data_IF_233360074117
#
_entry.id   IF_233360074117
#
_cell.length_a   1.000
_cell.length_b   1.000
_cell.length_c   1.000
_cell.angle_alpha   90.00
_cell.angle_beta   90.00
_cell.angle_gamma   90.00
#
_symmetry.space_group_name_H-M   'P 1'
#
loop_
_entity.id
_entity.type
_entity.pdbx_description
1 polymer ?
#
# COMPACT_ATOMS: atom_id res chain seq x y z
N UNK A 1 11.24 21.05 -28.64
CA UNK A 1 10.51 21.03 -27.47
C UNK A 1 9.01 20.97 -27.02
N UNK A 2 9.17 19.73 -26.72
CA UNK A 2 7.63 19.15 -26.68
C UNK A 2 6.85 19.99 -25.10
N UNK A 3 6.24 21.43 -25.15
CA UNK A 3 5.22 21.65 -24.09
C UNK A 3 4.60 21.10 -23.60
N UNK A 4 4.28 20.19 -21.87
CA UNK A 4 3.14 19.70 -21.78
C UNK A 4 2.27 20.90 -21.26
N UNK A 5 1.07 21.01 -21.97
CA UNK A 5 -0.06 22.12 -21.42
C UNK A 5 -0.38 21.59 -20.04
N UNK A 6 -0.52 22.45 -18.93
CA UNK A 6 -0.73 22.36 -17.83
C UNK A 6 -2.60 22.84 -18.07
N UNK A 7 -3.50 22.07 -17.73
CA UNK A 7 -5.06 22.67 -18.09
C UNK A 7 -5.75 23.02 -16.37
N UNK A 8 -6.01 24.00 -16.71
CA UNK A 8 -6.65 24.56 -14.90
C UNK A 8 -8.52 24.82 -15.75
N UNK A 9 -9.01 23.95 -14.29
CA UNK A 9 -10.29 23.60 -14.13
C UNK A 9 -10.61 24.19 -12.57
N UNK A 10 -12.03 24.99 -13.07
CA UNK A 10 -12.73 25.56 -11.80
C UNK A 10 -13.69 24.72 -11.00
N UNK A 11 -14.11 24.56 -10.06
CA UNK A 11 -15.34 23.33 -9.88
C UNK A 11 -15.29 23.84 -8.23
N UNK A 12 -16.63 24.51 -8.08
CA UNK A 12 -16.81 25.06 -6.73
C UNK A 12 -15.74 25.56 -5.73
N UNK A 13 -15.41 26.95 -6.57
CA UNK A 13 -14.23 27.27 -6.17
C UNK A 13 -12.62 27.13 -5.70
N UNK A 14 -12.60 25.58 -6.43
CA UNK A 14 -11.47 24.89 -5.98
C UNK A 14 -10.51 24.84 -7.78
N UNK A 15 -9.53 25.36 -7.57
CA UNK A 15 -8.79 24.99 -8.77
C UNK A 15 -8.01 23.84 -8.68
N UNK A 16 -7.85 23.46 -10.21
CA UNK A 16 -7.40 21.62 -10.24
C UNK A 16 -6.38 22.40 -11.15
N UNK A 17 -5.25 22.29 -11.11
CA UNK A 17 -4.23 22.01 -11.77
C UNK A 17 -3.64 20.65 -12.58
N UNK A 18 -4.00 20.15 -13.71
CA UNK A 18 -3.53 19.01 -14.57
C UNK A 18 -2.68 18.69 -15.57
N UNK A 19 -2.16 17.88 -15.09
CA UNK A 19 -0.74 17.76 -16.48
C UNK A 19 -0.53 16.03 -17.00
N UNK A 20 -1.99 15.95 -17.07
CA UNK A 20 -2.42 14.67 -17.75
C UNK A 20 -1.21 13.42 -16.93
N UNK A 21 -0.83 13.41 -15.90
CA UNK A 21 -0.47 12.42 -14.54
C UNK A 21 -0.80 12.74 -13.48
N UNK A 22 -1.04 14.08 -13.25
CA UNK A 22 -2.19 14.42 -11.80
C UNK A 22 -2.73 15.19 -12.05
N UNK A 23 -3.33 15.81 -10.54
CA UNK A 23 -4.07 16.97 -10.48
C UNK A 23 -3.31 17.53 -9.08
N UNK A 24 -3.40 18.86 -9.24
CA UNK A 24 -3.11 19.71 -8.08
C UNK A 24 -4.12 20.35 -7.43
N UNK A 25 -4.62 20.21 -6.08
CA UNK A 25 -5.94 21.02 -5.86
C UNK A 25 -5.45 22.22 -4.26
N UNK A 26 -6.33 23.46 -5.31
CA UNK A 26 -6.01 24.69 -4.29
C UNK A 26 -7.44 24.60 -3.59
N UNK A 27 -7.26 24.55 -2.21
CA UNK A 27 -8.16 25.37 -1.30
C UNK A 27 -7.89 26.24 -0.26
N UNK A 28 -8.85 27.26 0.00
CA UNK A 28 -8.94 28.50 0.71
C UNK A 28 -7.65 29.39 -0.02
N UNK A 29 -7.32 29.38 -1.04
CA UNK A 29 -6.15 30.70 -1.45
C UNK A 29 -4.68 29.78 -1.31
N UNK A 30 -4.75 28.66 -0.89
CA UNK A 30 -3.29 28.57 -0.49
C UNK A 30 -2.87 26.45 -1.50
N UNK A 31 -1.98 26.94 -2.39
CA UNK A 31 -1.77 25.63 -3.22
C UNK A 31 -0.89 24.07 -1.64
N UNK A 32 -1.71 23.29 -1.68
CA UNK A 32 -1.33 22.32 -0.88
C UNK A 32 -0.90 21.08 -1.49
N UNK A 33 0.31 20.72 -1.15
CA UNK A 33 0.82 19.40 -2.34
C UNK A 33 1.29 18.35 -1.55
N UNK A 34 0.65 17.42 -1.61
CA UNK A 34 0.41 16.07 -0.82
C UNK A 34 0.24 15.92 0.18
N UNK A 35 -0.93 16.76 1.49
CA UNK A 35 -1.98 16.54 1.59
C UNK A 35 -0.64 17.07 3.39
N UNK A 36 0.68 16.52 3.09
CA UNK A 36 1.67 17.39 4.37
C UNK A 36 2.34 17.74 4.29
N UNK A 37 2.46 18.18 2.75
CA UNK A 37 4.10 19.44 2.60
C UNK A 37 3.53 20.63 1.99
N UNK A 38 3.97 21.59 3.54
CA UNK A 38 3.51 23.16 3.59
C UNK A 38 4.86 23.76 2.31
N UNK A 39 4.51 24.65 2.28
CA UNK A 39 5.34 26.10 1.59
C UNK A 39 6.06 26.01 2.72
N UNK A 40 7.73 26.31 2.68
CA UNK A 40 8.04 26.83 3.87
C UNK A 40 8.41 28.33 3.75
N UNK A 41 9.02 28.93 2.13
CA UNK A 41 9.00 30.11 1.95
C UNK A 41 8.39 30.22 0.24
N UNK A 42 7.61 31.44 0.16
CA UNK A 42 7.13 31.68 -1.01
C UNK A 42 8.22 32.67 -1.27
N UNK A 43 8.31 33.05 -2.80
CA UNK A 43 8.53 33.79 -3.52
C UNK A 43 9.99 34.49 -3.56
N UNK A 44 10.99 33.35 -4.70
CA UNK A 44 11.72 34.07 -5.51
C UNK A 44 11.48 34.58 -6.86
N UNK A 45 11.06 35.97 -6.54
CA UNK A 45 11.32 36.77 -8.29
C UNK A 45 11.86 35.79 -9.17
N UNK A 46 11.74 35.37 -9.94
CA UNK A 46 12.57 35.55 -11.55
C UNK A 46 11.95 35.86 -12.51
N UNK A 47 12.99 36.51 -13.81
CA UNK A 47 12.51 37.18 -15.13
C UNK A 47 11.28 36.31 -15.38
N UNK A 48 10.50 35.27 -15.31
CA UNK A 48 9.74 33.94 -15.72
C UNK A 48 8.56 33.43 -15.10
N UNK A 49 8.78 33.49 -13.62
CA UNK A 49 7.90 32.86 -12.72
C UNK A 49 8.44 32.85 -11.34
N UNK A 50 7.54 32.43 -10.30
CA UNK A 50 7.50 32.72 -9.30
C UNK A 50 7.99 31.13 -8.02
N UNK A 51 9.02 31.19 -8.04
CA UNK A 51 9.64 29.73 -6.94
C UNK A 51 9.72 29.80 -5.46
N UNK A 52 8.49 28.64 -5.31
CA UNK A 52 8.41 28.39 -3.75
C UNK A 52 9.42 27.50 -3.22
N UNK A 53 9.49 27.73 -2.54
CA UNK A 53 10.49 26.50 -1.57
C UNK A 53 9.44 25.79 -0.41
N UNK A 54 9.28 24.65 -0.14
CA UNK A 54 8.99 23.31 0.33
C UNK A 54 9.52 22.70 1.58
N UNK A 55 9.23 22.51 2.37
CA UNK A 55 9.69 21.55 3.80
C UNK A 55 9.49 20.72 4.24
N UNK A 56 9.51 19.28 2.96
CA UNK A 56 8.82 18.08 2.66
C UNK A 56 9.33 17.23 1.59
N UNK A 57 9.37 16.24 1.90
CA UNK A 57 9.03 15.28 0.59
C UNK A 57 8.02 15.39 -0.18
N UNK A 58 8.14 15.52 -1.31
CA UNK A 58 7.31 15.79 -2.43
C UNK A 58 6.96 13.93 -2.76
N UNK A 59 6.30 13.13 -2.16
CA UNK A 59 5.88 11.94 -2.69
C UNK A 59 4.87 12.00 -3.35
N UNK A 60 4.86 11.81 -4.75
CA UNK A 60 3.45 11.95 -5.47
C UNK A 60 2.84 10.73 -4.96
N UNK A 61 1.17 10.81 -5.25
CA UNK A 61 0.29 9.95 -4.60
C UNK A 61 0.62 8.80 -5.21
N UNK A 62 0.97 9.20 -6.61
CA UNK A 62 1.32 8.04 -7.36
C UNK A 62 2.72 6.96 -6.97
N UNK A 63 3.74 7.56 -6.47
CA UNK A 63 4.91 6.96 -5.98
C UNK A 63 4.54 5.98 -4.45
N UNK A 64 4.12 6.35 -4.03
CA UNK A 64 3.61 5.37 -2.42
C UNK A 64 2.82 3.82 -3.12
N UNK A 65 2.38 4.13 -4.16
CA UNK A 65 2.03 2.79 -4.98
C UNK A 65 2.76 2.03 -5.62
N UNK A 66 4.16 2.78 -6.00
CA UNK A 66 4.99 1.75 -6.39
C UNK A 66 6.27 1.73 -4.93
N UNK A 67 6.40 2.37 -3.58
CA UNK A 67 6.79 2.27 -2.41
C UNK A 67 6.18 0.87 -1.42
N UNK A 68 4.95 0.18 -1.83
CA UNK A 68 4.32 -0.67 -1.25
C UNK A 68 4.55 -1.94 -2.11
N UNK A 69 5.53 -1.81 -3.33
CA UNK A 69 5.46 -3.27 -3.96
C UNK A 69 6.02 -4.65 -3.62
N UNK A 70 6.08 -4.77 -1.70
CA UNK A 70 6.03 -5.98 -1.70
C UNK A 70 5.79 -5.18 0.58
N UNK A 71 5.18 -6.57 1.19
CA UNK A 71 5.34 -6.06 2.35
C UNK A 71 5.38 -7.39 3.37
N UNK A 72 6.46 -8.16 3.12
CA UNK A 72 7.11 -9.08 3.84
C UNK A 72 7.71 -8.97 5.27
N UNK A 73 7.12 -9.98 6.23
CA UNK A 73 7.15 -9.88 7.46
C UNK A 73 7.66 -11.09 8.23
N UNK A 74 8.61 -11.24 9.10
CA UNK A 74 8.94 -12.42 9.53
C UNK A 74 8.20 -12.92 10.74
N UNK A 75 7.70 -14.11 11.07
CA UNK A 75 6.97 -14.33 12.09
C UNK A 75 7.67 -15.65 12.88
N UNK A 76 7.87 -15.98 14.08
CA UNK A 76 8.24 -16.77 15.15
C UNK A 76 7.24 -17.66 15.62
N UNK A 77 7.29 -19.13 15.53
CA UNK A 77 6.36 -19.63 16.29
C UNK A 77 6.47 -19.80 17.71
N UNK A 78 5.83 -18.84 19.04
CA UNK A 78 6.09 -18.99 20.07
C UNK A 78 5.20 -20.26 20.90
N UNK A 79 6.18 -21.81 21.18
CA UNK A 79 5.96 -22.50 22.13
C UNK A 79 5.90 -22.12 23.12
N UNK A 80 5.16 -22.37 24.06
CA UNK A 80 5.29 -22.44 25.82
C UNK A 80 5.24 -23.81 26.21
N UNK A 81 6.44 -24.22 26.86
CA UNK A 81 6.65 -25.38 27.71
C UNK A 81 6.45 -25.71 29.14
N UNK A 82 6.27 -26.74 29.43
CA UNK A 82 5.58 -27.28 30.89
C UNK A 82 7.06 -26.51 32.00
N UNK A 83 6.58 -26.05 33.04
CA UNK A 83 7.93 -26.04 33.74
C UNK A 83 7.82 -27.49 34.57
N UNK A 84 9.18 -27.79 35.16
CA UNK A 84 9.18 -29.15 35.81
C UNK A 84 10.46 -28.71 36.84
N UNK A 85 10.90 -29.74 37.46
CA UNK A 85 11.56 -30.06 38.67
C UNK A 85 13.04 -30.28 38.05
N UNK A 86 14.33 -29.84 38.11
CA UNK A 86 15.26 -30.55 37.60
C UNK A 86 15.44 -31.44 37.71
N UNK A 87 14.71 -32.49 38.61
CA UNK A 87 14.55 -34.08 39.14
C UNK A 87 13.88 -34.56 37.70
N UNK A 88 13.22 -34.28 36.61
CA UNK A 88 12.32 -34.74 35.90
C UNK A 88 12.74 -34.14 34.48
N UNK A 89 13.45 -33.38 34.31
CA UNK A 89 13.84 -32.86 32.97
C UNK A 89 14.62 -33.97 32.31
N UNK A 90 14.99 -35.21 32.67
CA UNK A 90 15.76 -36.59 32.43
C UNK A 90 14.96 -37.12 31.19
N UNK A 91 13.25 -37.51 31.60
CA UNK A 91 12.37 -37.99 32.04
C UNK A 91 11.30 -38.53 30.63
N UNK A 92 11.43 -36.38 30.65
CA UNK A 92 10.43 -35.76 29.71
C UNK A 92 11.34 -35.46 28.65
N UNK A 93 10.38 -35.18 26.91
CA UNK A 93 11.46 -35.15 26.12
C UNK A 93 10.52 -33.47 25.99
N UNK A 94 11.67 -32.20 25.96
CA UNK A 94 11.13 -30.55 26.39
C UNK A 94 10.98 -30.54 24.67
N UNK A 95 9.66 -29.87 24.44
CA UNK A 95 9.32 -29.09 23.23
C UNK A 95 10.50 -28.22 22.57
N UNK A 96 11.01 -28.18 23.28
CA UNK A 96 12.44 -27.43 22.16
C UNK A 96 13.58 -28.07 22.87
N UNK A 97 14.68 -28.66 22.30
CA UNK A 97 15.85 -29.35 22.93
C UNK A 97 16.82 -28.26 22.77
N UNK A 98 17.94 -28.67 23.52
CA UNK A 98 19.31 -27.77 23.36
C UNK A 98 19.61 -27.89 21.96
N UNK A 99 19.69 -26.76 21.28
CA UNK A 99 20.14 -26.08 19.88
C UNK A 99 18.99 -25.87 19.13
N UNK A 100 17.72 -25.61 18.92
CA UNK A 100 16.90 -26.15 18.49
C UNK A 100 16.97 -24.36 18.27
N UNK A 101 16.57 -23.96 17.22
CA UNK A 101 16.69 -22.19 16.81
C UNK A 101 15.12 -22.16 16.30
N UNK A 102 14.71 -20.62 16.57
CA UNK A 102 13.54 -20.15 16.10
C UNK A 102 13.33 -20.74 14.70
N UNK A 103 12.34 -21.36 14.14
CA UNK A 103 11.35 -21.25 12.95
C UNK A 103 10.99 -20.09 12.95
N UNK A 104 11.85 -19.11 12.10
CA UNK A 104 11.00 -18.12 11.02
C UNK A 104 10.48 -18.51 9.49
N UNK A 105 8.67 -18.36 9.89
CA UNK A 105 8.36 -17.91 8.69
C UNK A 105 8.01 -16.82 8.07
N UNK A 106 8.55 -16.76 6.47
CA UNK A 106 7.73 -15.55 5.58
C UNK A 106 6.24 -15.78 5.98
N UNK A 107 5.87 -14.46 6.09
CA UNK A 107 4.12 -13.88 6.08
C UNK A 107 4.06 -12.88 4.79
N UNK A 108 3.43 -12.55 4.20
CA UNK A 108 2.77 -11.63 3.27
C UNK A 108 2.05 -10.82 4.70
N UNK A 109 2.04 -9.63 4.30
CA UNK A 109 0.48 -8.35 4.67
C UNK A 109 -0.66 -8.93 4.16
N UNK A 110 -1.99 -8.34 4.58
CA UNK A 110 -3.35 -8.73 3.81
C UNK A 110 -3.16 -7.88 2.68
N UNK A 111 -3.87 -8.35 1.49
CA UNK A 111 -3.89 -7.86 0.21
C UNK A 111 -2.48 -8.23 -0.20
N UNK A 112 -1.70 -9.11 0.16
CA UNK A 112 -0.70 -9.25 -0.42
C UNK A 112 -0.51 -10.96 -0.66
N UNK A 113 0.30 -11.40 -1.94
CA UNK A 113 0.34 -13.04 -2.06
C UNK A 113 1.61 -13.36 -2.98
N UNK A 114 1.86 -14.60 -2.64
CA UNK A 114 3.02 -15.46 -3.17
C UNK A 114 4.63 -15.39 -2.39
N UNK A 115 4.84 -15.49 -2.85
CA UNK A 115 6.85 -15.90 -2.26
C UNK A 115 7.39 -14.68 -2.00
N UNK A 116 7.14 -13.75 -2.92
CA UNK A 116 7.48 -12.58 -3.28
C UNK A 116 6.08 -11.21 -2.68
N UNK A 117 5.61 -11.94 -1.71
CA UNK A 117 4.49 -10.97 -1.47
C UNK A 117 3.99 -9.92 -2.09
N UNK A 118 3.46 -9.73 -3.25
CA UNK A 118 3.33 -9.14 -4.41
C UNK A 118 1.88 -8.32 -4.29
N UNK A 119 1.43 -7.18 -4.16
CA UNK A 119 -0.23 -6.79 -4.01
C UNK A 119 -1.03 -7.46 -5.11
N UNK A 120 -2.13 -7.55 -4.07
CA UNK A 120 -3.30 -8.05 -5.09
C UNK A 120 -3.87 -7.23 -5.69
N UNK A 121 -4.79 -7.53 -6.81
CA UNK A 121 -4.93 -6.72 -7.60
C UNK A 121 -6.02 -5.65 -6.89
N UNK A 122 -5.84 -4.12 -7.40
CA UNK A 122 -6.43 -2.75 -6.73
C UNK A 122 -6.60 -2.85 -5.48
N UNK A 123 -4.97 -3.08 -4.80
CA UNK A 123 -5.39 -3.10 -3.25
C UNK A 123 -5.29 -1.59 -2.39
N UNK A 124 -5.11 -0.77 -2.69
CA UNK A 124 -4.88 0.27 -1.98
C UNK A 124 -6.31 0.46 -0.95
N UNK A 125 -7.50 0.31 -1.74
CA UNK A 125 -8.82 0.60 -0.70
C UNK A 125 -10.15 -0.55 -0.98
N UNK A 126 -9.75 -1.29 -2.18
CA UNK A 126 -10.70 -2.14 -2.84
C UNK A 126 -9.85 -3.28 -3.82
N UNK A 127 -9.51 -4.10 -3.09
CA UNK A 127 -9.16 -5.42 -3.96
C UNK A 127 -9.77 -6.25 -4.40
N UNK A 128 -9.44 -6.24 -5.35
CA UNK A 128 -10.60 -6.75 -6.27
C UNK A 128 -11.87 -6.18 -7.03
N UNK A 129 -11.36 -4.94 -7.48
CA UNK A 129 -12.18 -3.76 -7.53
C UNK A 129 -13.28 -3.68 -6.07
N UNK A 130 -13.20 -4.09 -5.22
CA UNK A 130 -14.39 -3.89 -3.81
C UNK A 130 -15.33 -5.37 -4.03
N UNK A 131 -15.26 -5.67 -5.54
CA UNK A 131 -16.25 -6.89 -5.47
C UNK A 131 -16.08 -7.78 -5.35
N UNK A 132 -14.63 -8.39 -4.37
CA UNK A 132 -14.22 -9.89 -4.33
C UNK A 132 -13.20 -9.84 -3.12
N UNK A 133 -12.83 -11.06 -2.72
CA UNK A 133 -11.60 -11.45 -2.64
C UNK A 133 -10.02 -12.13 -2.69
N UNK A 134 -9.31 -11.57 -2.34
CA UNK A 134 -8.18 -12.06 -3.16
C UNK A 134 -7.49 -13.09 -2.25
N UNK A 135 -7.18 -14.00 -3.11
CA UNK A 135 -6.59 -14.96 -2.76
C UNK A 135 -4.99 -14.63 -1.98
N UNK A 136 -4.96 -14.12 -0.86
CA UNK A 136 -3.40 -13.93 -0.54
C UNK A 136 -2.64 -14.62 0.39
N UNK A 137 -1.56 -14.15 0.95
CA UNK A 137 -0.62 -15.07 1.76
C UNK A 137 0.47 -15.47 0.76
N UNK A 138 1.87 -16.22 1.10
CA UNK A 138 2.74 -16.35 0.91
C UNK A 138 2.43 -17.59 -0.14
N UNK A 139 1.48 -18.67 0.08
CA UNK A 139 1.01 -19.76 -0.93
C UNK A 139 -0.34 -19.54 -2.05
N UNK A 140 -0.73 -18.18 -1.34
CA UNK A 140 -1.51 -17.31 -2.14
C UNK A 140 -1.68 -17.12 -3.74
N UNK A 141 -2.68 -17.24 -4.65
CA UNK A 141 -2.41 -16.74 -6.52
C UNK A 141 -2.52 -15.46 -6.64
N UNK A 142 -3.08 -14.85 -5.50
CA UNK A 142 -3.20 -13.06 -5.99
C UNK A 142 -4.77 -13.14 -7.05
N UNK A 143 -5.66 -14.48 -7.30
CA UNK A 143 -6.47 -14.45 -8.01
C UNK A 143 -7.65 -13.85 -7.35
N UNK A 144 -8.70 -13.45 -7.64
CA UNK A 144 -9.88 -12.95 -7.35
C UNK A 144 -10.94 -13.90 -7.11
N UNK A 145 -11.75 -13.73 -6.24
CA UNK A 145 -13.11 -14.77 -5.93
C UNK A 145 -13.68 -13.43 -5.86
N UNK A 146 -14.75 -13.38 -7.42
CA UNK A 146 -15.95 -12.28 -7.50
C UNK A 146 -16.86 -12.86 -6.39
N UNK A 147 -17.33 -11.79 -6.11
CA UNK A 147 -19.06 -11.68 -5.49
C UNK A 147 -20.18 -11.89 -6.28
N UNK A 148 -20.71 -12.27 -5.79
CA UNK A 148 -22.37 -12.88 -6.87
C UNK A 148 -22.51 -11.48 -7.61
N UNK A 149 -22.80 -11.31 -8.85
CA UNK A 149 -23.32 -10.43 -9.79
C UNK A 149 -22.16 -9.92 -10.75
N UNK A 150 -21.04 -10.27 -9.71
CA UNK A 150 -19.90 -9.81 -10.74
C UNK A 150 -18.76 -10.54 -10.99
N UNK A 151 -18.02 -10.54 -11.95
CA UNK A 151 -16.92 -11.48 -12.74
C UNK A 151 -15.56 -10.40 -13.73
N UNK A 152 -14.97 -11.33 -14.54
CA UNK A 152 -13.27 -10.64 -14.95
C UNK A 152 -12.25 -10.89 -13.75
N UNK A 153 -11.00 -11.00 -14.19
CA UNK A 153 -10.06 -11.00 -13.37
C UNK A 153 -10.27 -10.00 -11.98
N UNK A 154 -10.50 -9.30 -11.92
CA UNK A 154 -10.41 -8.01 -10.75
C UNK A 154 -11.82 -8.00 -10.58
N UNK A 155 -12.90 -8.60 -10.68
CA UNK A 155 -14.22 -8.32 -10.43
C UNK A 155 -14.80 -7.09 -10.71
N UNK A 156 -14.31 -5.91 -12.17
CA UNK A 156 -14.93 -5.19 -12.04
C UNK A 156 -16.17 -5.58 -13.28
N UNK A 157 -16.24 -6.20 -13.60
CA UNK A 157 -17.33 -6.54 -14.61
C UNK A 157 -18.64 -7.04 -13.85
N UNK A 158 -20.20 -6.26 -14.54
CA UNK A 158 -21.34 -7.01 -13.47
C UNK A 158 -21.70 -7.66 -14.36
N UNK A 159 -22.21 -8.95 -14.18
CA UNK A 159 -22.46 -9.96 -14.36
C UNK A 159 -24.63 -9.70 -14.55
N UNK A 160 -25.27 -9.52 -15.60
CA UNK A 160 -26.82 -8.93 -16.37
C UNK A 160 -27.33 -9.93 -16.63
N UNK A 161 -27.33 -11.21 -15.74
CA UNK A 161 -27.80 -12.44 -15.78
C UNK A 161 -28.47 -12.96 -14.40
N UNK A 162 -29.13 -11.81 -13.44
CA UNK A 162 -29.75 -11.95 -12.74
C UNK A 162 -31.31 -11.53 -12.34
#
# INVERSE_FOLDING_TARGET
MLGTSISVSLFNDIMFLCDGIGCIVCFQGQVQLAEMANISQTDILTNNGLIHRIDGLLIPKCIEQTLLSRCDYAVTTRVRGFCYYCEHLSKETPICKKGDAPTVQQKCCAGYYGPDCLPCPRKFDSPCSGNGKCYDGVNGTGTCQCDVGFHGDICDQIDNHV
#
